data_IF_753033058852
#
_entry.id   IF_753033058852
#
_cell.length_a   1.000
_cell.length_b   1.000
_cell.length_c   1.000
_cell.angle_alpha   90.00
_cell.angle_beta   90.00
_cell.angle_gamma   90.00
#
_symmetry.space_group_name_H-M   'P 1'
#
loop_
_entity.id
_entity.type
_entity.pdbx_description
1 polymer ?
#
# COMPACT_ATOMS: atom_id res chain seq x y z
N UNK A 1 13.33 -19.18 0.96
CA UNK A 1 12.44 -18.69 1.14
C UNK A 1 11.84 -19.59 -0.03
N UNK A 2 10.26 -19.54 -0.02
CA UNK A 2 8.99 -20.59 -0.75
C UNK A 2 9.32 -19.32 -2.60
N UNK A 3 9.38 -20.23 -3.19
CA UNK A 3 8.72 -19.65 -4.65
C UNK A 3 7.10 -19.01 -4.70
N UNK A 4 6.96 -18.22 -5.60
CA UNK A 4 5.74 -17.68 -5.78
C UNK A 4 4.09 -18.70 -5.97
N UNK A 5 4.71 -19.76 -6.48
CA UNK A 5 3.38 -20.76 -6.80
C UNK A 5 3.14 -21.80 -5.26
N UNK A 6 4.54 -21.87 -4.50
CA UNK A 6 4.24 -22.59 -3.12
C UNK A 6 3.89 -21.79 -2.26
N UNK A 7 4.12 -20.78 -2.10
CA UNK A 7 3.39 -19.75 -1.20
C UNK A 7 2.25 -19.45 -1.46
N UNK A 8 1.77 -19.27 -2.73
CA UNK A 8 -0.11 -19.29 -3.13
C UNK A 8 -0.60 -20.64 -2.85
N UNK A 9 -0.14 -22.01 -2.73
CA UNK A 9 -0.73 -22.98 -2.23
C UNK A 9 -0.54 -23.29 -0.60
N UNK A 10 0.42 -22.55 -0.17
CA UNK A 10 0.28 -22.40 1.58
C UNK A 10 -0.99 -21.97 1.91
N UNK A 11 -0.83 -20.40 1.19
CA UNK A 11 -2.08 -19.57 1.28
C UNK A 11 -3.88 -20.03 1.23
N UNK A 12 -3.61 -21.15 0.58
CA UNK A 12 -4.71 -21.83 0.04
C UNK A 12 -5.37 -22.79 1.23
N UNK A 13 -3.85 -23.41 1.67
CA UNK A 13 -4.42 -24.11 3.09
C UNK A 13 -4.37 -23.61 4.39
N UNK A 14 -3.84 -22.38 4.54
CA UNK A 14 -4.40 -22.05 5.33
C UNK A 14 -5.91 -21.43 5.62
N UNK A 15 -6.38 -20.86 4.57
CA UNK A 15 -7.90 -20.22 4.47
C UNK A 15 -8.35 -21.35 4.55
N UNK A 16 -8.55 -22.90 3.87
CA UNK A 16 -9.03 -24.15 4.42
C UNK A 16 -9.39 -24.56 6.07
N UNK A 17 -8.13 -24.30 6.53
CA UNK A 17 -8.20 -24.67 7.88
C UNK A 17 -9.04 -23.28 8.83
N UNK A 18 -8.75 -22.39 8.63
CA UNK A 18 -9.25 -20.92 9.05
C UNK A 18 -10.67 -21.31 8.73
N UNK A 19 -11.35 -21.88 7.73
CA UNK A 19 -12.60 -22.26 7.54
C UNK A 19 -13.68 -23.12 7.96
N UNK A 20 -12.35 -24.38 8.41
CA UNK A 20 -12.68 -25.18 9.08
C UNK A 20 -12.81 -24.93 10.73
N UNK A 21 -13.30 -23.36 11.20
CA UNK A 21 -13.13 -23.17 12.68
C UNK A 21 -11.38 -23.56 13.37
N UNK A 22 -10.19 -23.88 12.37
CA UNK A 22 -8.93 -23.39 13.15
C UNK A 22 -8.13 -22.16 13.04
N UNK A 23 -8.42 -21.65 14.65
CA UNK A 23 -7.47 -20.33 14.75
C UNK A 23 -5.91 -20.09 14.47
N UNK A 24 -5.36 -19.35 13.71
CA UNK A 24 -4.31 -19.62 13.34
C UNK A 24 -3.72 -18.43 13.53
N UNK A 25 -2.30 -18.54 14.19
CA UNK A 25 -1.09 -17.26 14.64
C UNK A 25 -0.41 -17.13 13.05
N UNK A 26 -0.31 -16.15 12.67
CA UNK A 26 0.30 -16.18 11.11
C UNK A 26 1.46 -15.12 11.82
N UNK A 27 3.14 -15.17 11.92
CA UNK A 27 3.86 -14.12 11.79
C UNK A 27 4.75 -14.11 10.34
N UNK A 28 4.63 -13.15 10.04
CA UNK A 28 5.35 -12.34 8.63
C UNK A 28 5.70 -11.21 9.00
N UNK A 29 7.02 -10.77 7.65
CA UNK A 29 7.19 -9.79 6.94
C UNK A 29 7.19 -8.93 5.83
N UNK A 30 5.63 -9.87 5.00
CA UNK A 30 5.16 -9.49 3.43
C UNK A 30 4.26 -9.56 4.14
N UNK A 31 3.98 -8.51 3.93
CA UNK A 31 2.40 -7.81 4.03
C UNK A 31 1.32 -8.04 3.55
N UNK A 32 1.80 -8.43 2.13
CA UNK A 32 0.43 -9.31 1.03
C UNK A 32 0.42 -10.24 1.97
N UNK A 33 0.65 -10.86 2.60
CA UNK A 33 0.33 -12.30 3.40
C UNK A 33 -0.91 -12.35 4.19
N UNK A 34 -0.56 -11.05 5.11
CA UNK A 34 -1.24 -10.27 5.86
C UNK A 34 -2.38 -9.77 5.38
N UNK A 35 -2.45 -9.39 4.51
CA UNK A 35 -3.74 -8.28 3.36
C UNK A 35 -4.35 -9.95 3.33
N UNK A 36 -3.97 -10.61 2.78
CA UNK A 36 -5.02 -11.92 1.83
C UNK A 36 -5.16 -12.86 2.99
N UNK A 37 -4.87 -13.19 3.74
CA UNK A 37 -4.77 -13.74 5.18
C UNK A 37 -5.42 -13.81 6.31
N UNK A 38 -5.17 -12.37 6.97
CA UNK A 38 -5.29 -12.46 7.99
C UNK A 38 -7.15 -11.76 8.42
N UNK A 39 -7.32 -11.96 9.00
CA UNK A 39 -9.24 -11.30 9.45
C UNK A 39 -8.77 -10.07 10.17
N UNK A 40 -7.57 -10.04 11.51
CA UNK A 40 -7.24 -8.99 12.72
C UNK A 40 -5.55 -9.11 12.36
N UNK A 41 -4.94 -7.74 12.42
CA UNK A 41 -3.51 -7.46 12.20
C UNK A 41 -3.08 -7.09 13.39
N UNK A 42 -1.70 -6.73 13.95
CA UNK A 42 -1.60 -6.46 14.91
C UNK A 42 0.06 -6.25 14.26
N UNK A 43 0.33 -4.51 14.19
CA UNK A 43 1.63 -4.38 13.36
C UNK A 43 2.86 -4.09 14.44
N UNK A 44 4.01 -4.55 14.81
CA UNK A 44 4.86 -4.47 15.81
C UNK A 44 5.97 -3.58 15.27
N UNK A 45 6.34 -2.50 15.68
CA UNK A 45 7.52 -1.96 15.28
C UNK A 45 8.29 -2.02 16.49
N UNK A 46 9.91 -1.89 16.84
CA UNK A 46 10.71 -1.54 18.17
C UNK A 46 10.20 -2.41 19.33
N UNK A 47 9.68 -3.43 19.06
CA UNK A 47 8.77 -3.88 20.15
C UNK A 47 7.85 -3.37 20.85
N UNK A 48 7.11 -2.55 20.10
CA UNK A 48 5.36 -1.92 20.64
C UNK A 48 4.70 -1.91 19.37
N UNK A 49 3.18 -2.62 19.76
CA UNK A 49 1.86 -2.10 19.17
C UNK A 49 1.99 -1.04 18.55
N UNK A 50 1.95 -0.38 17.21
CA UNK A 50 1.75 0.43 16.72
C UNK A 50 0.57 0.57 15.89
N UNK A 51 0.19 -0.53 15.26
CA UNK A 51 -1.10 -0.75 14.60
C UNK A 51 -1.82 -1.69 15.45
N UNK A 52 -3.68 -2.00 15.30
CA UNK A 52 -4.17 -3.09 15.38
C UNK A 52 -5.68 -3.28 14.66
N UNK A 53 -6.45 -3.46 13.75
CA UNK A 53 -7.34 -3.55 13.52
C UNK A 53 -7.46 -4.57 11.80
N UNK A 54 -8.28 -4.94 11.23
CA UNK A 54 -8.35 -5.56 9.95
C UNK A 54 -7.78 -4.75 8.88
N UNK A 55 -7.49 -5.39 7.59
CA UNK A 55 -6.61 -4.49 6.91
C UNK A 55 -7.49 -3.90 6.11
N UNK A 56 -8.49 -3.41 5.91
CA UNK A 56 -9.56 -2.38 5.35
C UNK A 56 -10.06 -0.95 7.02
N UNK A 57 -9.45 -1.36 7.71
CA UNK A 57 -9.26 -0.65 8.79
C UNK A 57 -8.06 0.19 8.73
N UNK A 58 -7.02 -0.13 8.74
CA UNK A 58 -5.56 0.03 8.83
C UNK A 58 -5.20 1.02 7.59
N UNK A 59 -5.87 0.00 6.00
CA UNK A 59 -5.69 1.04 4.72
C UNK A 59 -6.28 2.38 5.27
N UNK A 60 -7.59 2.48 5.69
CA UNK A 60 -8.51 3.42 5.74
C UNK A 60 -7.87 4.95 6.69
N UNK A 61 -7.10 4.28 7.55
CA UNK A 61 -6.38 5.33 8.46
C UNK A 61 -4.95 6.62 7.51
N UNK A 62 -5.37 5.73 6.53
CA UNK A 62 -4.21 6.70 5.65
C UNK A 62 -4.36 7.28 4.53
N UNK A 63 -5.98 7.35 4.88
CA UNK A 63 -6.75 7.90 3.72
C UNK A 63 -7.39 7.36 2.93
N UNK A 64 -7.51 5.83 3.02
CA UNK A 64 -8.32 5.33 2.25
C UNK A 64 -8.27 4.67 0.63
N UNK A 65 -9.06 5.00 0.40
CA UNK A 65 -9.02 4.19 -1.69
C UNK A 65 -8.88 5.95 -2.39
N UNK A 66 -7.96 5.79 -3.24
CA UNK A 66 -7.70 7.13 -4.54
C UNK A 66 -8.15 7.22 -5.09
N UNK A 67 -8.18 8.48 -5.63
CA UNK A 67 -8.26 8.14 -7.64
C UNK A 67 -6.90 9.10 -7.86
N UNK A 68 -6.32 8.27 -8.76
CA UNK A 68 -4.95 8.86 -9.50
C UNK A 68 -5.43 9.26 -10.99
N UNK A 69 -5.17 10.33 -11.56
CA UNK A 69 -5.79 10.74 -12.99
C UNK A 69 -4.26 11.48 -13.62
N UNK A 70 -3.87 10.95 -14.32
CA UNK A 70 -2.74 11.57 -15.62
C UNK A 70 -3.83 12.55 -16.50
N UNK A 71 -3.56 13.81 -16.43
CA UNK A 71 -4.04 14.62 -17.90
C UNK A 71 -2.88 14.39 -18.89
N UNK A 72 -4.02 15.10 -20.08
CA UNK A 72 -2.69 15.06 -21.01
C UNK A 72 -2.16 16.09 -21.44
N UNK A 73 -2.79 16.96 -20.38
CA UNK A 73 -2.21 18.55 -20.24
C UNK A 73 -2.22 18.64 -19.29
N UNK A 74 -0.91 19.40 -18.37
CA UNK A 74 -0.56 20.27 -17.33
C UNK A 74 -1.23 21.47 -16.80
N UNK A 75 -1.69 22.33 -18.24
CA UNK A 75 -2.49 23.20 -18.12
C UNK A 75 -4.13 23.16 -17.53
N UNK A 76 -4.38 21.84 -17.83
CA UNK A 76 -6.07 21.41 -17.48
C UNK A 76 -6.04 21.05 -15.74
N UNK A 77 -4.64 20.86 -14.84
CA UNK A 77 -5.18 20.56 -13.49
C UNK A 77 -6.32 21.08 -12.58
N UNK A 78 -6.10 22.57 -13.44
CA UNK A 78 -7.26 23.50 -12.37
C UNK A 78 -8.82 23.09 -12.47
N UNK A 79 -9.21 22.75 -14.12
CA UNK A 79 -10.44 22.32 -14.54
C UNK A 79 -10.59 20.83 -14.07
N UNK A 80 -9.10 20.18 -13.99
CA UNK A 80 -10.05 18.78 -13.20
C UNK A 80 -10.18 19.09 -11.87
N UNK A 81 -9.48 19.30 -11.13
CA UNK A 81 -9.98 19.82 -9.66
C UNK A 81 -11.24 20.61 -9.82
N UNK A 82 -11.42 21.35 -10.22
CA UNK A 82 -12.97 22.08 -10.67
C UNK A 82 -14.17 20.66 -10.65
N UNK A 83 -13.15 20.38 -11.84
CA UNK A 83 -14.46 19.20 -12.05
C UNK A 83 -15.23 17.81 -11.18
N UNK A 84 -14.01 17.40 -10.57
CA UNK A 84 -13.67 16.29 -9.71
C UNK A 84 -14.35 17.04 -8.03
N UNK A 85 -14.39 18.35 -8.07
CA UNK A 85 -14.51 18.71 -6.76
C UNK A 85 -16.14 17.87 -5.46
N UNK A 86 -17.49 17.43 -6.79
CA UNK A 86 -18.05 16.69 -6.32
C UNK A 86 -18.22 15.34 -6.48
N UNK A 87 -17.13 14.56 -6.66
CA UNK A 87 -16.73 13.71 -6.57
C UNK A 87 -15.31 12.74 -5.55
N UNK A 88 -14.62 13.51 -5.59
CA UNK A 88 -13.37 13.78 -4.14
C UNK A 88 -14.13 13.33 -2.66
N UNK A 89 -13.59 12.95 -1.59
CA UNK A 89 -14.19 13.03 -0.42
C UNK A 89 -12.99 14.25 0.62
N UNK A 90 -11.99 14.72 -0.17
CA UNK A 90 -11.12 15.79 0.36
C UNK A 90 -10.20 16.21 -0.66
N UNK A 91 -8.60 17.21 -0.18
CA UNK A 91 -8.15 17.90 -0.43
C UNK A 91 -7.31 16.62 -1.79
N UNK A 92 -7.20 17.74 -2.93
CA UNK A 92 -6.90 17.08 -4.16
C UNK A 92 -5.44 17.51 -4.25
N UNK A 93 -4.37 16.60 -4.31
CA UNK A 93 -2.59 17.11 -4.92
C UNK A 93 -2.49 16.50 -6.32
N UNK A 94 -1.67 17.81 -6.41
CA UNK A 94 -1.30 17.91 -8.04
C UNK A 94 0.21 18.25 -8.53
N UNK A 95 0.85 17.23 -9.36
CA UNK A 95 2.63 17.55 -9.40
C UNK A 95 2.37 17.42 -11.04
N UNK A 96 2.67 18.76 -11.55
CA UNK A 96 2.78 18.06 -12.95
C UNK A 96 1.29 17.79 -13.58
N UNK A 97 1.32 17.20 -14.46
CA UNK A 97 -0.16 16.67 -14.77
C UNK A 97 -0.82 15.64 -14.20
N UNK A 98 -0.31 15.13 -12.98
CA UNK A 98 -0.64 14.26 -12.27
C UNK A 98 -1.42 14.52 -10.74
N UNK A 99 -2.75 14.48 -10.98
CA UNK A 99 -3.97 14.72 -10.35
C UNK A 99 -4.04 13.47 -9.49
N UNK A 100 -4.17 13.87 -8.05
CA UNK A 100 -4.67 12.09 -7.18
C UNK A 100 -4.95 13.22 -5.44
N UNK A 101 -6.97 11.95 -5.53
CA UNK A 101 -7.43 12.92 -4.71
C UNK A 101 -8.11 11.44 -3.92
N UNK A 102 -8.47 11.97 -2.38
CA UNK A 102 -9.33 10.39 -1.87
C UNK A 102 -10.41 10.47 -1.88
N UNK A 103 -10.87 9.60 -2.53
CA UNK A 103 -12.45 9.11 -2.78
C UNK A 103 -13.09 7.85 -2.28
N UNK A 104 -14.41 8.02 -1.60
CA UNK A 104 -15.25 7.39 -1.09
C UNK A 104 -16.12 6.36 -2.52
N UNK A 105 -16.26 5.13 -2.18
CA UNK A 105 -16.76 4.20 -3.61
C UNK A 105 -16.40 3.54 -3.84
N UNK A 106 -15.04 2.77 -4.19
CA UNK A 106 -14.63 2.32 -4.58
C UNK A 106 -14.32 2.38 -6.30
N UNK A 107 -14.31 1.47 -7.10
CA UNK A 107 -14.75 1.73 -8.74
C UNK A 107 -15.43 2.28 -9.10
N UNK A 108 -16.88 2.68 -8.44
CA UNK A 108 -18.16 3.11 -8.96
C UNK A 108 -17.85 4.75 -9.25
N UNK A 109 -16.75 5.26 -8.52
CA UNK A 109 -16.06 6.57 -8.77
C UNK A 109 -15.32 6.81 -10.11
N UNK A 110 -14.99 6.07 -10.74
CA UNK A 110 -14.13 6.21 -11.66
C UNK A 110 -15.15 6.80 -13.01
N UNK A 111 -16.60 6.15 -12.98
CA UNK A 111 -17.52 6.44 -13.33
C UNK A 111 -18.01 8.23 -13.67
N UNK A 112 -17.89 7.96 -12.27
CA UNK A 112 -18.41 9.77 -12.01
C UNK A 112 -17.27 10.84 -12.34
N UNK A 113 -16.57 10.35 -12.62
CA UNK A 113 -15.15 11.04 -12.37
C UNK A 113 -14.77 11.32 -14.05
N UNK A 114 -15.05 10.25 -14.73
CA UNK A 114 -14.78 10.13 -15.86
C UNK A 114 -16.02 10.83 -16.87
N UNK A 115 -17.01 11.37 -16.15
CA UNK A 115 -18.29 12.03 -16.82
C UNK A 115 -17.48 13.73 -16.14
N UNK A 116 -17.32 13.66 -15.06
CA UNK A 116 -17.23 14.71 -14.34
C UNK A 116 -16.53 15.56 -15.43
N UNK A 117 -14.86 14.99 -16.14
CA UNK A 117 -13.83 15.58 -16.61
C UNK A 117 -14.26 15.68 -17.92
N UNK A 118 -14.93 14.90 -18.64
CA UNK A 118 -15.38 15.05 -20.02
C UNK A 118 -16.67 16.27 -19.94
N UNK A 119 -17.37 16.21 -19.38
CA UNK A 119 -18.32 17.04 -18.90
C UNK A 119 -17.61 19.05 -18.90
N UNK A 120 -16.35 18.96 -18.56
CA UNK A 120 -15.71 19.96 -18.76
C UNK A 120 -14.16 20.13 -19.89
N UNK A 121 -14.39 19.22 -20.71
CA UNK A 121 -13.45 18.83 -21.62
C UNK A 121 -11.90 18.92 -21.23
N UNK A 122 -11.96 18.19 -20.15
CA UNK A 122 -10.49 17.82 -19.29
C UNK A 122 -10.03 16.18 -20.08
N UNK A 123 -8.97 16.25 -20.67
CA UNK A 123 -8.15 14.97 -21.64
C UNK A 123 -7.96 14.79 -20.85
N UNK A 124 -7.42 12.83 -20.30
CA UNK A 124 -7.17 11.96 -19.39
C UNK A 124 -6.37 11.19 -20.45
N UNK A 125 -4.90 11.03 -19.93
CA UNK A 125 -4.17 10.03 -20.42
C UNK A 125 -4.72 8.98 -19.64
N UNK A 126 -4.61 8.81 -18.18
CA UNK A 126 -4.81 7.61 -17.66
C UNK A 126 -6.28 7.84 -16.58
N UNK A 127 -6.72 6.71 -15.87
CA UNK A 127 -7.19 7.02 -14.74
C UNK A 127 -7.36 5.46 -13.87
N UNK A 128 -7.15 5.90 -12.20
CA UNK A 128 -7.15 4.78 -11.87
C UNK A 128 -8.05 4.81 -10.46
N UNK A 129 -8.60 4.12 -9.42
CA UNK A 129 -8.85 3.81 -8.12
C UNK A 129 -7.40 3.02 -7.99
N UNK A 130 -6.90 3.51 -7.15
CA UNK A 130 -5.83 2.36 -6.12
C UNK A 130 -6.29 2.72 -4.41
N UNK A 131 -6.45 1.82 -4.27
CA UNK A 131 -6.44 1.33 -2.77
C UNK A 131 -5.13 1.31 -2.46
N UNK A 132 -4.75 2.01 -1.04
CA UNK A 132 -3.62 1.51 -0.07
C UNK A 132 -3.09 0.34 0.43
N UNK A 133 -1.98 -0.12 0.26
CA UNK A 133 -1.47 -1.24 0.41
C UNK A 133 -1.11 -1.52 2.10
N UNK A 134 -0.84 -2.20 2.78
CA UNK A 134 -0.35 -2.20 4.06
C UNK A 134 0.95 -2.11 3.86
N UNK A 135 1.87 -1.75 3.27
CA UNK A 135 3.06 -1.50 3.10
C UNK A 135 2.89 -0.12 3.06
N UNK A 136 1.62 0.89 2.51
CA UNK A 136 2.26 2.14 2.17
C UNK A 136 1.24 2.49 4.05
N UNK A 137 0.66 1.12 4.78
CA UNK A 137 0.33 1.93 6.47
C UNK A 137 1.69 1.55 7.22
N UNK A 138 2.04 0.90 6.38
CA UNK A 138 3.56 0.57 7.58
C UNK A 138 4.37 1.88 7.43
N UNK A 139 4.57 2.71 6.21
CA UNK A 139 5.77 3.48 5.94
C UNK A 139 5.12 4.41 6.61
N UNK A 140 3.55 4.98 6.16
CA UNK A 140 2.87 5.95 6.56
C UNK A 140 3.56 6.15 8.60
N UNK A 141 3.46 4.93 9.01
CA UNK A 141 3.33 4.77 10.46
C UNK A 141 4.91 4.86 11.29
N UNK A 142 5.28 4.21 10.65
CA UNK A 142 7.32 3.91 11.07
C UNK A 142 8.27 5.08 10.45
N UNK A 143 7.95 5.56 9.45
CA UNK A 143 8.43 6.36 8.43
C UNK A 143 9.63 5.54 7.71
N UNK A 144 9.53 4.25 7.62
CA UNK A 144 10.33 3.32 6.64
C UNK A 144 9.57 2.02 6.40
N UNK A 145 10.09 1.86 5.43
CA UNK A 145 9.54 0.12 5.03
C UNK A 145 9.47 -0.69 5.56
N UNK A 146 9.26 -2.01 5.78
CA UNK A 146 9.08 -3.19 6.37
C UNK A 146 9.93 -3.62 5.36
N UNK A 147 10.90 -3.72 4.51
CA UNK A 147 12.44 -4.37 3.48
C UNK A 147 13.41 -3.63 4.49
N UNK A 148 13.36 -2.34 4.75
CA UNK A 148 14.59 -1.67 5.56
C UNK A 148 14.81 -2.39 6.73
N UNK A 149 13.91 -2.98 7.31
CA UNK A 149 14.37 -3.60 8.80
C UNK A 149 15.05 -5.26 8.74
N UNK A 150 15.86 -5.56 7.48
CA UNK A 150 16.89 -6.28 7.56
C UNK A 150 17.78 -6.22 8.30
N UNK A 151 18.25 -7.45 8.92
CA UNK A 151 19.12 -7.10 10.05
C UNK A 151 20.82 -7.13 9.28
N UNK A 152 21.44 -5.96 9.74
CA UNK A 152 22.69 -6.16 8.73
C UNK A 152 23.24 -7.33 8.55
N UNK A 153 23.96 -8.19 7.98
CA UNK A 153 24.85 -9.48 8.16
C UNK A 153 26.01 -8.12 8.99
N UNK A 154 26.62 -8.99 9.89
CA UNK A 154 27.63 -8.77 10.57
C UNK A 154 28.81 -8.77 9.86
N UNK A 155 29.89 -7.75 9.31
CA UNK A 155 30.63 -7.79 8.71
C UNK A 155 31.89 -8.85 9.39
N UNK A 156 32.24 -9.87 8.37
CA UNK A 156 33.42 -10.92 8.67
C UNK A 156 34.68 -10.38 9.20
N UNK A 157 34.92 -9.86 10.28
CA UNK A 157 36.16 -9.44 11.50
C UNK A 157 37.05 -10.01 10.45
N UNK A 158 37.96 -9.01 9.18
CA UNK A 158 39.19 -9.38 8.86
C UNK A 158 40.26 -9.73 9.81
N UNK A 159 39.81 -10.59 10.62
CA UNK A 159 41.24 -10.91 11.36
C UNK A 159 42.61 -10.69 10.84
N UNK A 160 43.54 -9.94 11.20
CA UNK A 160 44.59 -8.97 10.60
C UNK A 160 45.34 -10.55 10.67
N UNK A 161 46.24 -10.61 9.87
CA UNK A 161 47.53 -11.68 9.60
C UNK A 161 48.89 -10.62 9.92
N UNK A 162 49.22 -10.79 11.53
CA UNK A 162 50.13 -10.62 11.70
C UNK A 162 50.86 -11.25 11.02
N UNK A 163 52.43 -10.77 10.42
CA UNK A 163 53.59 -11.71 9.67
C UNK A 163 54.10 -11.34 10.72
N UNK A 164 54.91 -13.01 11.25
CA UNK A 164 56.02 -13.44 11.96
C UNK A 164 57.33 -13.22 10.74
N UNK A 165 58.13 -12.31 11.18
CA UNK A 165 59.37 -12.60 10.81
C UNK A 165 60.16 -13.76 11.66
N UNK A 166 60.99 -14.53 11.48
CA UNK A 166 62.29 -14.94 11.70
C UNK A 166 62.67 -16.20 10.95
#
# INVERSE_FOLDING_TARGET
GLDPRSRIGLWDVISELVSEGTTVLLTTQYLDEADQLADDIVVIDQGQVIAHGTSSELKDQIGGDRIEITLDDEQSAARAIDALSGVVSGEPTTEGAHYSAPVAGGSSVLIDAVRALDARNVSVADIAVRRPTLDDVFLAMTGHGAEDQQPERPEPSRRGRRGGRS
#
